data_IF_359447866635
#
_entry.id   IF_359447866635
#
_cell.length_a   1.000
_cell.length_b   1.000
_cell.length_c   1.000
_cell.angle_alpha   90.00
_cell.angle_beta   90.00
_cell.angle_gamma   90.00
#
_symmetry.space_group_name_H-M   'P 1'
#
loop_
_entity.id
_entity.type
_entity.pdbx_description
1 polymer ?
#
# COMPACT_ATOMS: atom_id res chain seq x y z
N UNK A 1 -26.17 2.04 -25.39
CA UNK A 1 -27.54 1.54 -25.79
C UNK A 1 -27.78 1.50 -23.85
N UNK A 2 -28.12 2.59 -23.39
CA UNK A 2 -28.36 2.40 -22.07
C UNK A 2 -30.00 2.78 -22.19
N UNK A 3 -30.51 2.12 -23.12
CA UNK A 3 -32.20 2.20 -23.46
C UNK A 3 -33.09 1.79 -21.86
N UNK A 4 -33.62 2.73 -21.14
CA UNK A 4 -34.44 2.74 -20.06
C UNK A 4 -35.89 2.34 -20.46
N UNK A 5 -36.20 1.24 -21.09
CA UNK A 5 -37.54 0.69 -21.28
C UNK A 5 -38.82 2.13 -20.94
N UNK A 6 -38.66 2.22 -19.52
CA UNK A 6 -39.96 3.44 -19.18
C UNK A 6 -39.29 4.80 -19.52
N UNK A 7 -38.05 5.31 -19.98
CA UNK A 7 -38.24 6.23 -20.53
C UNK A 7 -39.18 6.46 -22.16
N UNK A 8 -38.58 5.19 -22.76
CA UNK A 8 -39.48 5.03 -24.32
C UNK A 8 -41.11 4.97 -24.15
N UNK A 9 -41.55 4.57 -22.87
CA UNK A 9 -42.84 4.20 -21.87
C UNK A 9 -44.06 5.53 -22.22
N UNK A 10 -43.32 6.49 -22.06
CA UNK A 10 -43.03 8.12 -21.14
C UNK A 10 -43.58 9.24 -22.62
N UNK A 11 -42.23 8.61 -23.59
CA UNK A 11 -42.29 9.22 -24.85
C UNK A 11 -43.63 8.95 -25.95
N UNK A 12 -43.80 7.66 -25.85
CA UNK A 12 -44.94 6.95 -26.43
C UNK A 12 -46.71 7.56 -25.95
N UNK A 13 -46.36 7.45 -24.67
CA UNK A 13 -48.14 8.59 -24.06
C UNK A 13 -47.90 9.69 -24.36
N UNK A 14 -46.59 10.11 -24.54
CA UNK A 14 -46.85 11.69 -25.17
C UNK A 14 -47.20 11.67 -26.62
N UNK A 15 -46.42 11.06 -27.29
CA UNK A 15 -46.83 10.80 -29.14
C UNK A 15 -48.43 10.43 -29.19
N UNK A 16 -48.59 9.50 -28.50
CA UNK A 16 -50.09 9.24 -28.55
C UNK A 16 -51.31 10.22 -27.86
N UNK A 17 -51.11 11.93 -26.95
CA UNK A 17 -51.27 12.52 -26.74
C UNK A 17 -52.43 11.97 -25.54
N UNK A 18 -51.90 10.99 -24.80
CA UNK A 18 -52.19 10.45 -23.54
C UNK A 18 -52.17 11.21 -22.49
N UNK A 19 -50.37 12.26 -22.48
CA UNK A 19 -50.39 12.70 -21.20
C UNK A 19 -49.50 14.35 -22.10
N UNK A 20 -49.76 15.21 -21.23
CA UNK A 20 -49.28 16.40 -21.26
C UNK A 20 -47.78 17.07 -21.20
N UNK A 21 -47.11 17.68 -22.25
CA UNK A 21 -45.80 17.90 -21.92
C UNK A 21 -45.20 18.51 -20.38
N UNK A 22 -46.25 19.01 -19.58
CA UNK A 22 -45.75 19.39 -18.65
C UNK A 22 -45.46 17.91 -17.10
N UNK A 23 -46.37 16.87 -17.62
CA UNK A 23 -46.48 16.09 -17.10
C UNK A 23 -45.80 14.81 -17.47
N UNK A 24 -45.15 14.78 -18.60
CA UNK A 24 -44.17 14.14 -19.54
C UNK A 24 -42.63 14.67 -19.00
N UNK A 25 -42.34 15.96 -18.65
CA UNK A 25 -41.33 16.23 -17.82
C UNK A 25 -40.90 16.01 -16.36
N UNK A 26 -42.56 16.03 -15.97
CA UNK A 26 -42.41 15.89 -14.22
C UNK A 26 -42.26 14.22 -14.53
N UNK A 27 -42.20 13.21 -15.25
CA UNK A 27 -42.19 11.83 -15.02
C UNK A 27 -40.67 11.44 -15.29
N UNK A 28 -40.56 12.36 -15.94
CA UNK A 28 -38.98 12.29 -16.63
C UNK A 28 -38.06 12.71 -15.41
N UNK A 29 -38.18 13.71 -14.79
CA UNK A 29 -37.23 14.15 -13.59
C UNK A 29 -37.56 13.40 -12.92
N UNK A 30 -38.75 12.68 -12.67
CA UNK A 30 -38.47 12.04 -11.05
C UNK A 30 -37.68 10.64 -11.58
N UNK A 31 -38.02 9.87 -13.07
CA UNK A 31 -36.59 9.24 -13.07
C UNK A 31 -35.70 9.22 -13.10
N UNK A 32 -34.94 10.69 -13.45
CA UNK A 32 -33.97 11.05 -13.40
C UNK A 32 -33.34 11.21 -11.89
N UNK A 33 -34.38 11.14 -11.09
CA UNK A 33 -33.98 11.31 -9.95
C UNK A 33 -34.05 9.92 -8.73
N UNK A 34 -34.81 9.66 -9.26
CA UNK A 34 -34.54 7.81 -8.60
C UNK A 34 -33.33 6.77 -9.61
N UNK A 35 -32.58 7.19 -10.51
CA UNK A 35 -31.27 7.37 -10.69
C UNK A 35 -29.99 7.89 -9.94
N UNK A 36 -30.44 8.78 -9.48
CA UNK A 36 -30.10 9.57 -8.60
C UNK A 36 -30.19 9.55 -6.85
N UNK A 37 -31.19 8.71 -6.52
CA UNK A 37 -30.84 8.26 -5.43
C UNK A 37 -29.73 7.17 -5.03
N UNK A 38 -29.21 7.31 -4.32
CA UNK A 38 -27.99 6.80 -4.07
C UNK A 38 -28.41 5.08 -3.72
N UNK A 39 -28.13 4.24 -4.91
CA UNK A 39 -28.12 2.98 -5.28
C UNK A 39 -27.31 2.94 -4.02
N UNK A 40 -27.66 2.43 -2.86
CA UNK A 40 -26.90 1.79 -1.77
C UNK A 40 -26.27 0.57 -2.46
N UNK A 41 -24.89 0.77 -2.59
CA UNK A 41 -24.41 -0.43 -3.02
C UNK A 41 -25.17 -1.60 -2.60
N UNK A 42 -25.72 -2.52 -2.86
CA UNK A 42 -26.27 -3.80 -2.39
C UNK A 42 -25.25 -4.60 -2.64
N UNK A 43 -23.60 -4.75 -2.20
CA UNK A 43 -22.90 -5.51 -1.96
C UNK A 43 -22.05 -5.46 -0.40
N UNK A 44 -22.58 -3.98 0.18
CA UNK A 44 -21.81 -3.82 1.43
C UNK A 44 -21.94 -5.25 2.65
N UNK A 45 -22.75 -5.87 2.67
CA UNK A 45 -23.37 -6.83 3.50
C UNK A 45 -22.31 -8.01 3.54
N UNK A 46 -21.07 -7.74 4.67
CA UNK A 46 -20.33 -8.40 5.46
C UNK A 46 -18.80 -7.82 5.44
N UNK A 47 -18.84 -6.72 5.05
CA UNK A 47 -17.19 -6.31 5.48
C UNK A 47 -17.11 -5.04 6.58
N UNK A 48 -16.29 -5.40 7.44
CA UNK A 48 -16.07 -4.47 8.59
C UNK A 48 -16.36 -3.12 8.59
N UNK A 49 -17.44 -2.32 9.36
CA UNK A 49 -17.06 -0.84 8.93
C UNK A 49 -15.55 -0.19 9.19
N UNK A 50 -15.60 0.91 8.69
CA UNK A 50 -14.31 1.64 8.89
C UNK A 50 -14.54 2.50 9.98
N UNK A 51 -13.67 1.98 11.11
CA UNK A 51 -13.35 2.69 12.55
C UNK A 51 -13.48 4.28 12.56
N UNK A 52 -13.94 4.99 13.42
CA UNK A 52 -14.20 6.22 13.27
C UNK A 52 -12.78 7.13 13.72
N UNK A 53 -12.72 8.14 13.36
CA UNK A 53 -11.24 8.89 14.30
C UNK A 53 -11.71 9.38 15.39
N UNK A 54 -12.33 9.07 16.17
CA UNK A 54 -12.21 9.25 17.74
C UNK A 54 -11.46 9.67 18.49
N UNK A 55 -10.04 8.86 18.09
CA UNK A 55 -8.70 8.78 19.16
C UNK A 55 -9.19 7.81 20.35
N UNK A 56 -8.14 7.15 20.83
CA UNK A 56 -8.31 6.19 21.92
C UNK A 56 -7.48 6.71 23.34
N UNK A 57 -7.93 6.33 24.51
CA UNK A 57 -6.91 6.82 25.69
C UNK A 57 -6.39 8.22 25.84
N UNK A 58 -7.32 8.68 25.74
CA UNK A 58 -6.76 10.72 25.40
C UNK A 58 -5.33 10.46 24.33
N UNK A 59 -5.03 9.82 23.81
CA UNK A 59 -4.01 10.30 22.46
C UNK A 59 -5.21 10.39 21.15
N UNK A 60 -4.79 10.95 20.35
CA UNK A 60 -5.25 11.36 18.73
C UNK A 60 -4.84 11.14 18.09
N UNK A 61 -3.51 10.86 17.92
CA UNK A 61 -2.28 10.61 16.91
C UNK A 61 -1.21 9.82 17.69
N UNK A 62 -0.59 9.27 17.21
CA UNK A 62 1.07 8.66 17.14
C UNK A 62 1.77 8.50 15.84
N UNK A 63 2.87 9.56 16.02
CA UNK A 63 3.97 9.88 15.32
C UNK A 63 5.13 8.96 14.92
N UNK A 64 5.70 8.30 14.15
CA UNK A 64 6.71 6.94 14.14
C UNK A 64 7.76 7.77 13.46
N UNK A 65 8.53 7.98 14.07
CA UNK A 65 9.80 8.45 13.35
C UNK A 65 11.13 7.40 13.21
N UNK A 66 11.29 7.15 11.76
CA UNK A 66 12.28 6.04 11.90
C UNK A 66 13.47 6.37 11.11
N UNK A 67 14.88 5.56 11.22
CA UNK A 67 15.96 5.66 10.13
C UNK A 67 16.12 4.41 10.30
N UNK A 68 16.38 3.97 8.71
CA UNK A 68 16.80 2.79 8.80
C UNK A 68 16.20 1.52 9.26
N UNK A 69 15.14 1.71 9.42
CA UNK A 69 14.54 0.39 10.00
C UNK A 69 13.28 -0.23 8.85
N UNK A 70 13.10 -1.28 9.31
CA UNK A 70 11.33 -1.64 8.86
C UNK A 70 10.63 -1.43 10.37
N UNK A 71 9.75 -0.73 9.63
CA UNK A 71 8.70 -0.62 10.46
C UNK A 71 7.54 -1.33 9.94
N UNK A 72 6.85 -2.04 10.82
CA UNK A 72 5.19 -2.86 10.82
C UNK A 72 4.12 -1.86 11.80
N UNK A 73 3.34 -1.50 11.15
CA UNK A 73 2.52 -0.91 11.86
C UNK A 73 0.85 -1.70 11.55
N UNK A 74 0.28 -2.32 12.75
CA UNK A 74 -1.03 -2.82 12.78
C UNK A 74 -1.90 -2.08 13.55
N UNK A 75 -3.15 -1.87 12.41
CA UNK A 75 -4.32 -1.88 13.66
C UNK A 75 -4.64 -2.42 14.26
N UNK A 76 -5.22 -2.67 15.57
CA UNK A 76 -5.80 -3.18 16.56
C UNK A 76 -6.67 -2.98 17.42
N UNK A 77 -7.64 -3.60 17.42
CA UNK A 77 -8.62 -2.43 18.48
C UNK A 77 -8.28 -2.86 19.65
N UNK A 78 -7.56 -4.39 19.93
CA UNK A 78 -7.37 -4.69 21.53
C UNK A 78 -6.72 -4.32 22.34
N UNK A 79 -5.75 -3.10 21.29
CA UNK A 79 -4.80 -2.40 22.29
C UNK A 79 -5.92 -0.78 22.46
N UNK A 80 -5.41 -0.54 23.81
CA UNK A 80 -6.12 0.99 24.16
C UNK A 80 -5.55 1.96 23.49
N UNK A 81 -4.16 2.14 22.99
CA UNK A 81 -3.60 3.53 22.67
C UNK A 81 -2.56 2.99 21.56
N UNK A 82 -0.92 2.42 22.01
CA UNK A 82 -0.08 1.93 20.92
C UNK A 82 0.53 0.92 21.97
N UNK A 83 1.11 -0.13 21.22
CA UNK A 83 1.93 -0.88 21.66
C UNK A 83 3.47 -1.23 20.84
N UNK A 84 4.42 -1.19 21.00
CA UNK A 84 5.70 -1.01 20.31
C UNK A 84 7.16 -2.30 21.02
N UNK A 85 7.14 -2.89 20.05
CA UNK A 85 7.91 -3.95 19.81
C UNK A 85 9.54 -3.86 19.23
N UNK A 86 10.35 -4.17 19.84
CA UNK A 86 11.85 -3.68 18.96
C UNK A 86 12.39 -2.63 20.17
N UNK A 87 13.63 -2.23 19.36
CA UNK A 87 14.78 -1.13 19.77
C UNK A 87 13.94 0.34 19.14
N UNK A 88 13.57 1.35 20.44
CA UNK A 88 12.78 1.87 20.27
C UNK A 88 12.26 3.19 21.90
N UNK A 89 12.11 4.42 21.45
CA UNK A 89 11.87 5.49 22.72
C UNK A 89 10.76 5.68 22.34
N UNK A 90 9.69 5.86 23.46
CA UNK A 90 8.16 6.39 23.31
C UNK A 90 7.95 6.77 24.27
N UNK A 91 7.43 8.68 23.60
CA UNK A 91 7.36 9.70 24.24
C UNK A 91 5.99 10.08 24.17
N UNK A 92 5.31 10.03 25.28
CA UNK A 92 3.82 11.14 25.35
C UNK A 92 3.84 12.79 24.99
N UNK A 93 3.26 13.27 24.15
CA UNK A 93 3.10 14.90 23.97
C UNK A 93 2.24 15.22 24.33
N UNK A 94 1.28 15.60 25.31
CA UNK A 94 0.01 16.38 25.34
C UNK A 94 -1.38 15.39 24.76
N UNK A 95 -1.80 15.27 23.39
CA UNK A 95 -2.61 14.68 23.22
C UNK A 95 -1.96 13.35 21.76
N UNK A 96 -1.02 13.25 21.51
CA UNK A 96 0.36 12.60 20.30
C UNK A 96 0.77 11.36 21.62
N UNK A 97 1.34 10.44 20.96
CA UNK A 97 2.48 9.85 21.24
C UNK A 97 3.40 9.73 20.19
N UNK A 98 4.59 10.04 20.65
CA UNK A 98 5.95 10.18 19.91
C UNK A 98 6.70 8.77 19.80
N UNK A 99 6.63 7.83 18.80
CA UNK A 99 7.85 6.49 18.61
C UNK A 99 8.68 6.83 17.70
N UNK A 100 10.17 7.21 18.37
CA UNK A 100 11.63 7.09 17.61
C UNK A 100 12.44 5.97 17.52
N UNK A 101 12.58 6.00 16.98
CA UNK A 101 13.74 3.99 16.48
C UNK A 101 14.44 4.69 15.42
N UNK A 102 15.72 4.20 15.86
CA UNK A 102 16.57 4.36 15.05
C UNK A 102 17.98 3.01 15.06
N UNK A 103 17.43 2.42 13.65
CA UNK A 103 18.55 1.65 12.92
C UNK A 103 20.31 1.93 12.76
N UNK A 104 20.64 1.59 13.40
CA UNK A 104 22.28 1.31 12.77
C UNK A 104 22.16 0.79 11.31
N UNK A 105 22.31 2.19 10.71
CA UNK A 105 22.97 1.85 9.33
C UNK A 105 24.33 1.39 9.16
N UNK A 106 24.69 0.33 9.38
CA UNK A 106 26.02 -0.42 9.41
C UNK A 106 26.76 0.54 8.26
N UNK A 107 28.36 0.79 8.40
CA UNK A 107 29.73 1.52 7.50
C UNK A 107 29.87 0.81 6.46
N UNK A 108 28.94 -0.32 5.83
CA UNK A 108 28.50 -1.20 4.70
C UNK A 108 27.87 -0.92 3.55
N UNK A 109 27.99 0.84 3.61
CA UNK A 109 27.38 1.19 2.10
C UNK A 109 28.86 1.40 0.99
N UNK A 110 29.85 0.48 1.14
CA UNK A 110 31.20 0.62 0.51
C UNK A 110 32.49 -0.72 0.30
N UNK A 111 31.39 -1.74 1.31
CA UNK A 111 32.15 -3.03 1.41
C UNK A 111 31.31 -4.30 1.23
N UNK A 112 30.68 -4.34 -0.22
CA UNK A 112 31.25 -5.79 -0.88
C UNK A 112 32.55 -6.26 -1.29
N UNK A 113 33.42 -6.87 -0.45
CA UNK A 113 34.33 -7.33 -0.46
C UNK A 113 34.07 -8.78 -0.93
N UNK A 114 33.85 -9.61 -1.71
CA UNK A 114 34.18 -10.92 -2.18
C UNK A 114 34.70 -11.89 -0.92
N UNK A 115 35.12 -11.39 0.25
CA UNK A 115 36.27 -12.72 0.64
C UNK A 115 35.43 -13.08 1.79
N UNK A 116 34.22 -13.07 2.40
CA UNK A 116 34.03 -13.14 3.85
C UNK A 116 32.50 -12.99 3.67
N UNK A 117 31.36 -14.07 3.50
CA UNK A 117 30.30 -14.28 3.16
C UNK A 117 30.09 -14.24 4.50
N UNK A 118 28.92 -13.40 5.43
CA UNK A 118 28.49 -13.70 6.78
C UNK A 118 28.11 -14.75 7.48
N UNK A 119 28.35 -15.71 8.34
CA UNK A 119 28.00 -16.77 8.51
C UNK A 119 27.23 -16.85 9.71
N UNK A 120 26.69 -15.72 10.54
CA UNK A 120 26.10 -15.54 12.21
C UNK A 120 24.91 -14.25 11.87
N UNK A 121 23.94 -15.19 12.37
CA UNK A 121 22.33 -14.18 13.04
C UNK A 121 22.74 -12.56 13.76
N UNK A 122 24.21 -12.96 14.34
CA UNK A 122 24.24 -11.79 15.09
C UNK A 122 25.12 -10.50 14.30
N UNK A 123 25.26 -11.23 12.86
CA UNK A 123 26.19 -10.18 11.76
C UNK A 123 25.36 -9.54 10.85
N UNK A 124 24.54 -10.17 10.58
CA UNK A 124 23.18 -9.80 9.65
C UNK A 124 22.16 -8.22 10.71
N UNK A 125 22.61 -8.68 12.36
CA UNK A 125 22.06 -7.50 12.89
C UNK A 125 22.42 -6.19 12.98
N UNK A 126 24.57 -6.16 12.62
CA UNK A 126 25.18 -5.31 12.20
C UNK A 126 25.16 -4.64 10.84
N UNK A 127 24.79 -5.15 10.20
CA UNK A 127 24.29 -5.09 8.72
C UNK A 127 23.20 -4.04 8.32
N UNK A 128 22.43 -3.53 9.77
CA UNK A 128 21.14 -2.93 9.67
C UNK A 128 19.86 -3.87 8.76
N UNK A 129 19.87 -5.00 8.94
CA UNK A 129 18.93 -5.90 9.22
C UNK A 129 18.27 -6.00 10.66
N UNK A 130 17.93 -5.28 11.28
CA UNK A 130 17.78 -5.34 12.91
C UNK A 130 16.29 -6.04 13.21
N UNK A 131 15.58 -6.61 14.05
CA UNK A 131 14.35 -6.89 14.37
C UNK A 131 13.40 -5.93 13.63
N UNK A 132 12.51 -6.37 13.33
CA UNK A 132 11.75 -4.87 13.12
C UNK A 132 10.64 -4.39 14.11
N UNK A 133 10.60 -2.89 13.44
CA UNK A 133 9.72 -2.34 14.76
C UNK A 133 8.27 -2.47 14.58
N UNK A 134 7.42 -3.17 15.15
CA UNK A 134 6.33 -3.76 15.33
C UNK A 134 5.30 -2.75 16.59
N UNK A 135 5.11 -1.85 15.86
CA UNK A 135 3.87 -1.11 16.05
C UNK A 135 2.35 -1.36 15.91
N UNK A 136 1.88 -1.85 17.28
CA UNK A 136 0.23 -1.91 17.18
C UNK A 136 -0.26 -0.62 17.38
N UNK A 137 -1.46 -0.26 17.13
CA UNK A 137 -2.09 1.23 17.29
C UNK A 137 -3.67 0.96 17.25
N UNK A 138 -4.50 1.39 18.35
CA UNK A 138 -6.10 1.21 17.95
C UNK A 138 -6.46 2.05 16.48
N UNK A 139 -6.62 1.30 16.18
CA UNK A 139 -7.40 1.74 14.21
C UNK A 139 -8.35 3.16 14.48
N UNK A 140 -8.34 3.53 15.53
CA UNK A 140 -9.53 4.91 15.99
C UNK A 140 -8.58 6.04 16.34
N UNK A 141 -7.39 6.17 16.29
CA UNK A 141 -6.15 6.93 16.33
C UNK A 141 -5.39 7.24 15.13
N UNK A 142 -5.66 7.99 14.89
CA UNK A 142 -4.24 8.57 13.13
C UNK A 142 -2.96 8.79 13.44
N UNK A 143 -2.46 7.77 12.66
CA UNK A 143 -1.10 7.74 12.50
C UNK A 143 -0.56 8.68 11.99
N UNK A 144 0.40 9.15 11.72
CA UNK A 144 1.44 9.67 11.04
C UNK A 144 2.87 8.49 10.87
N UNK A 145 3.61 9.10 9.95
CA UNK A 145 5.23 8.34 10.09
C UNK A 145 5.76 9.34 9.18
N UNK A 146 7.09 9.13 9.85
CA UNK A 146 8.47 9.65 9.38
C UNK A 146 9.45 8.81 8.82
N UNK A 147 9.39 7.93 7.83
CA UNK A 147 11.10 7.51 7.44
C UNK A 147 12.33 7.54 6.51
N UNK A 148 13.59 7.43 7.45
CA UNK A 148 14.42 7.92 6.51
C UNK A 148 14.94 6.59 6.14
N UNK A 149 15.17 5.97 4.89
CA UNK A 149 15.90 4.74 4.52
C UNK A 149 15.26 3.90 5.27
N UNK A 150 14.59 2.47 4.42
CA UNK A 150 13.91 1.19 5.39
C UNK A 150 12.44 0.95 4.55
N UNK A 151 11.64 0.47 5.21
CA UNK A 151 10.30 -0.06 5.03
C UNK A 151 9.60 0.70 5.77
N UNK A 152 8.05 0.46 5.22
CA UNK A 152 7.28 0.93 6.12
C UNK A 152 5.67 0.19 5.88
N UNK A 153 5.34 -1.09 6.25
CA UNK A 153 4.34 -1.65 6.14
C UNK A 153 3.25 -1.58 7.05
N UNK A 154 2.01 -1.33 6.14
CA UNK A 154 0.68 -1.64 7.44
C UNK A 154 0.08 -2.24 7.09
N UNK A 155 -1.00 -2.31 8.08
CA UNK A 155 -2.33 -3.57 8.04
C UNK A 155 -3.27 -3.33 9.14
N UNK A 156 -4.59 -3.04 8.40
CA UNK A 156 -5.66 -2.48 9.31
C UNK A 156 -5.42 -1.55 9.82
N UNK A 157 -4.36 -0.52 9.27
CA UNK A 157 -4.52 1.30 9.74
C UNK A 157 -5.53 1.95 8.54
N UNK A 158 -6.85 2.32 9.42
CA UNK A 158 -7.51 3.36 8.33
C UNK A 158 -7.24 4.87 7.93
N UNK A 159 -6.73 5.33 9.41
CA UNK A 159 -6.44 6.81 9.70
C UNK A 159 -5.13 7.18 9.51
N UNK A 160 -4.52 7.90 7.95
CA UNK A 160 -2.91 8.26 7.83
C UNK A 160 -3.28 9.68 7.81
N UNK A 161 -2.26 10.41 8.86
CA UNK A 161 -2.23 12.02 8.61
C UNK A 161 -1.04 12.15 7.61
N UNK A 162 0.15 12.33 8.27
CA UNK A 162 1.01 12.62 7.22
C UNK A 162 2.58 11.18 7.51
N UNK A 163 2.73 11.05 6.15
CA UNK A 163 3.53 10.22 5.47
C UNK A 163 4.70 10.74 5.09
N UNK A 164 5.94 10.69 5.71
CA UNK A 164 6.94 11.16 4.78
C UNK A 164 7.95 9.89 4.61
N UNK A 165 8.17 9.70 3.67
CA UNK A 165 9.28 8.36 3.89
C UNK A 165 10.32 8.68 2.38
N UNK A 166 11.50 8.57 2.60
CA UNK A 166 12.69 8.89 1.77
C UNK A 166 13.74 8.09 1.57
N UNK A 167 13.80 7.91 0.86
CA UNK A 167 14.71 6.08 0.50
C UNK A 167 14.55 5.13 1.00
N UNK A 168 13.37 4.50 0.56
CA UNK A 168 12.51 3.43 1.28
C UNK A 168 11.40 3.01 0.23
N UNK A 169 10.74 1.96 1.04
CA UNK A 169 9.49 1.05 0.00
C UNK A 169 8.70 1.15 1.29
N UNK A 170 7.54 1.76 1.14
CA UNK A 170 6.22 1.80 1.19
C UNK A 170 4.90 0.94 0.77
N UNK A 171 3.92 0.06 2.03
CA UNK A 171 3.15 -0.67 1.76
C UNK A 171 2.13 -0.40 2.98
N UNK A 172 1.03 0.43 2.11
CA UNK A 172 0.12 0.69 2.81
C UNK A 172 -1.57 -0.16 2.71
N UNK A 173 -2.21 -1.07 3.45
CA UNK A 173 -3.36 -1.46 3.31
C UNK A 173 -4.00 -1.18 3.89
N UNK A 174 -5.42 -1.08 3.39
CA UNK A 174 -6.71 -0.95 4.05
C UNK A 174 -6.89 0.72 4.25
N UNK A 175 -6.39 1.15 3.51
CA UNK A 175 -6.12 2.83 4.13
C UNK A 175 -7.76 3.73 3.47
N UNK A 176 -8.49 4.10 4.63
CA UNK A 176 -9.57 5.05 3.73
C UNK A 176 -9.07 6.04 3.98
N UNK A 177 -8.27 6.73 5.04
CA UNK A 177 -7.83 8.14 4.78
C UNK A 177 -5.88 8.63 4.65
N UNK A 178 -5.58 9.02 4.25
CA UNK A 178 -4.20 9.66 3.85
C UNK A 178 -3.90 11.03 3.54
N UNK A 179 -4.00 12.03 4.56
CA UNK A 179 -4.03 13.37 4.35
C UNK A 179 -2.59 14.27 3.38
N UNK A 180 -1.72 13.75 3.90
CA UNK A 180 -0.80 14.16 3.61
C UNK A 180 0.70 13.25 2.74
N UNK A 181 0.91 12.34 2.36
CA UNK A 181 2.18 11.56 1.62
C UNK A 181 2.83 12.15 0.97
N UNK A 182 4.44 12.02 1.13
CA UNK A 182 5.62 12.62 0.67
C UNK A 182 6.72 11.17 0.63
N UNK A 183 6.91 11.02 -0.86
CA UNK A 183 7.69 9.91 -1.24
C UNK A 183 8.68 9.93 -1.73
N UNK A 184 9.95 10.24 -0.94
CA UNK A 184 11.12 10.63 -1.58
C UNK A 184 12.39 9.36 -2.36
N UNK A 185 12.72 9.42 -3.21
CA UNK A 185 13.30 8.37 -4.27
C UNK A 185 12.83 6.90 -3.26
N UNK A 186 11.74 6.50 -3.76
CA UNK A 186 10.93 5.17 -3.37
C UNK A 186 9.58 4.03 -4.09
N UNK A 187 9.59 3.04 -3.86
CA UNK A 187 8.21 2.70 -3.78
C UNK A 187 7.24 2.89 -2.87
N UNK A 188 6.41 3.45 -3.23
CA UNK A 188 4.99 3.35 -2.24
C UNK A 188 3.71 2.79 -3.37
N UNK A 189 3.29 1.81 -2.40
CA UNK A 189 1.77 0.84 -2.74
C UNK A 189 0.96 1.34 -1.65
N UNK A 190 0.11 1.79 -2.29
CA UNK A 190 -1.21 2.12 -0.79
C UNK A 190 -2.59 1.35 -1.70
N UNK A 191 -3.12 0.74 -0.96
CA UNK A 191 -4.15 -0.22 -1.31
C UNK A 191 -5.77 0.12 -0.13
N UNK A 192 -6.71 0.34 -0.36
CA UNK A 192 -7.73 0.31 0.40
C UNK A 192 -8.96 1.08 -0.26
N UNK A 193 -10.24 1.72 0.25
CA UNK A 193 -11.17 2.21 -0.09
C UNK A 193 -11.13 3.52 -0.46
N UNK A 194 -10.02 4.38 0.19
CA UNK A 194 -9.78 5.97 0.12
C UNK A 194 -11.19 6.71 -0.16
N UNK A 195 -11.56 6.39 1.09
CA UNK A 195 -13.48 6.61 0.82
C UNK A 195 -13.51 8.25 1.83
N UNK A 196 -12.63 8.53 2.26
CA UNK A 196 -12.69 9.79 3.76
C UNK A 196 -11.73 10.91 2.68
N UNK A 197 -11.83 12.04 3.31
CA UNK A 197 -11.29 13.16 3.04
C UNK A 197 -10.37 13.57 2.04
N UNK A 198 -9.13 14.51 2.71
CA UNK A 198 -8.57 14.99 0.99
C UNK A 198 -7.57 14.03 0.89
N UNK A 199 -6.85 13.60 0.03
CA UNK A 199 -5.78 13.03 0.04
C UNK A 199 -4.32 13.59 -0.66
N UNK A 200 -3.60 14.17 -0.47
CA UNK A 200 -2.55 14.85 -1.16
C UNK A 200 -1.21 14.07 -1.07
N UNK A 201 -0.68 13.10 -2.50
CA UNK A 201 0.18 12.20 -2.70
C UNK A 201 1.46 12.95 -3.60
N UNK A 202 2.36 13.14 -3.07
CA UNK A 202 3.33 13.83 -3.82
C UNK A 202 4.63 12.62 -3.52
N UNK A 203 5.13 12.55 -5.47
CA UNK A 203 6.02 11.10 -5.48
C UNK A 203 7.63 12.40 -6.20
N UNK A 204 8.40 12.35 -5.86
CA UNK A 204 9.31 13.33 -6.08
C UNK A 204 10.19 12.25 -6.97
N UNK A 205 10.55 10.74 -7.30
CA UNK A 205 11.48 10.25 -7.54
C UNK A 205 11.20 8.74 -7.03
N UNK A 206 10.36 7.94 -8.21
CA UNK A 206 10.28 6.94 -7.72
C UNK A 206 9.47 6.56 -8.52
N UNK A 207 8.50 5.63 -8.13
CA UNK A 207 7.28 4.55 -8.06
C UNK A 207 5.83 4.62 -7.01
N UNK A 208 4.84 5.34 -7.59
CA UNK A 208 3.60 5.31 -6.93
C UNK A 208 2.62 4.08 -7.27
N UNK A 209 1.79 3.35 -6.72
CA UNK A 209 0.82 2.53 -7.15
C UNK A 209 -0.32 2.44 -5.82
N UNK A 210 -1.28 2.91 -6.29
CA UNK A 210 -2.64 3.61 -6.01
C UNK A 210 -3.98 2.24 -6.57
N UNK A 211 -4.28 1.33 -5.59
CA UNK A 211 -4.88 0.05 -5.65
C UNK A 211 -6.39 0.49 -4.93
N UNK A 212 -7.55 0.82 -5.45
CA UNK A 212 -8.54 1.02 -5.33
C UNK A 212 -9.17 -0.61 -5.00
N UNK A 213 -10.00 -0.60 -3.56
CA UNK A 213 -10.50 -1.73 -2.87
C UNK A 213 -12.10 -1.26 -3.41
N UNK A 214 -12.85 -2.44 -2.70
CA UNK A 214 -14.25 -1.76 -2.50
C UNK A 214 -14.86 -1.23 -1.58
N UNK A 215 -15.40 -0.60 -1.82
CA UNK A 215 -16.23 0.67 -1.55
C UNK A 215 -15.01 1.88 -1.40
N UNK A 216 -14.78 2.16 -2.75
CA UNK A 216 -13.88 3.22 -2.90
C UNK A 216 -15.04 4.13 -3.22
N UNK A 217 -14.80 5.44 -3.08
CA UNK A 217 -15.58 6.47 -3.09
C UNK A 217 -14.76 7.71 -3.52
N UNK A 218 -13.75 8.26 -4.51
CA UNK A 218 -13.54 8.79 -4.60
C UNK A 218 -13.06 9.79 -5.89
N UNK A 219 -12.93 11.02 -5.87
CA UNK A 219 -12.45 11.73 -7.32
C UNK A 219 -10.87 11.55 -7.17
N UNK A 220 -10.12 11.02 -8.09
CA UNK A 220 -8.55 11.18 -8.53
C UNK A 220 -8.37 11.99 -9.54
N UNK A 221 -7.33 13.08 -9.29
CA UNK A 221 -6.57 13.78 -10.18
C UNK A 221 -5.01 13.58 -9.92
N UNK A 222 -4.60 13.49 -11.08
CA UNK A 222 -3.00 12.73 -11.53
C UNK A 222 -2.30 13.50 -12.20
N UNK A 223 -1.03 13.99 -11.69
CA UNK A 223 -0.14 14.80 -12.74
C UNK A 223 1.47 14.24 -12.37
N UNK A 224 1.87 14.55 -13.98
CA UNK A 224 3.39 13.93 -13.03
C UNK A 224 4.45 14.90 -14.37
N UNK A 225 5.07 15.60 -13.86
CA UNK A 225 5.74 16.43 -14.80
C UNK A 225 6.87 15.67 -15.58
N UNK A 226 7.87 14.62 -15.08
CA UNK A 226 8.90 13.82 -16.00
C UNK A 226 8.57 12.64 -15.44
N UNK A 227 7.20 11.92 -15.82
CA UNK A 227 6.99 10.71 -15.96
C UNK A 227 5.74 10.07 -16.62
N UNK A 228 5.01 8.75 -16.16
CA UNK A 228 3.85 8.38 -16.76
C UNK A 228 2.99 7.83 -15.34
N UNK A 229 1.48 8.76 -16.01
CA UNK A 229 0.82 8.23 -14.93
C UNK A 229 0.10 7.07 -16.19
N UNK A 230 -0.49 5.72 -15.49
CA UNK A 230 -1.05 5.35 -16.19
C UNK A 230 -2.70 4.87 -14.78
N UNK A 231 -3.79 5.08 -15.68
CA UNK A 231 -5.33 4.69 -15.33
C UNK A 231 -5.80 3.36 -15.65
N UNK A 232 -6.98 3.13 -14.83
CA UNK A 232 -7.32 2.02 -14.59
C UNK A 232 -7.85 1.39 -16.06
N UNK A 233 -8.00 -0.39 -16.67
CA UNK A 233 -8.23 -0.23 -17.56
C UNK A 233 -7.75 0.02 -18.69
N UNK A 234 -6.70 0.30 -18.87
CA UNK A 234 -5.59 0.52 -19.82
C UNK A 234 -6.46 2.12 -20.66
N UNK A 235 -7.70 2.30 -20.57
CA UNK A 235 -8.01 3.67 -21.16
C UNK A 235 -7.20 4.93 -21.57
N UNK A 236 -6.66 4.98 -22.60
CA UNK A 236 -5.23 5.81 -22.62
C UNK A 236 -5.59 6.97 -22.36
N UNK A 237 -4.64 7.68 -22.02
CA UNK A 237 -3.83 8.93 -21.86
C UNK A 237 -4.32 10.31 -21.74
N UNK A 238 -5.79 10.27 -22.00
CA UNK A 238 -6.92 11.43 -22.30
C UNK A 238 -7.59 11.41 -21.20
N UNK A 239 -7.62 11.46 -19.81
CA UNK A 239 -8.36 11.30 -18.52
C UNK A 239 -7.38 12.28 -17.72
N UNK A 240 -7.56 13.26 -17.00
CA UNK A 240 -6.63 14.28 -15.92
C UNK A 240 -7.35 13.74 -14.93
N UNK A 241 -8.60 13.61 -14.89
CA UNK A 241 -9.53 12.99 -13.30
C UNK A 241 -10.19 12.14 -13.70
N UNK A 242 -10.14 10.81 -12.87
CA UNK A 242 -10.71 9.29 -12.64
C UNK A 242 -11.61 9.20 -11.44
N UNK A 243 -13.23 9.29 -11.76
CA UNK A 243 -13.90 8.98 -10.63
C UNK A 243 -14.28 7.76 -10.66
N UNK A 244 -14.53 7.35 -9.13
CA UNK A 244 -14.61 5.96 -8.34
C UNK A 244 -15.92 6.14 -7.69
N UNK A 245 -17.05 5.48 -7.23
CA UNK A 245 -18.29 5.78 -6.82
C UNK A 245 -18.70 7.10 -6.90
N UNK A 246 -19.33 7.96 -5.78
CA UNK A 246 -19.58 9.25 -5.91
C UNK A 246 -18.81 10.28 -6.18
N UNK A 247 -17.54 10.02 -5.59
CA UNK A 247 -16.40 10.87 -5.58
C UNK A 247 -16.70 11.83 -4.18
N UNK A 248 -16.79 11.18 -3.00
CA UNK A 248 -17.04 11.78 -1.39
C UNK A 248 -15.40 12.30 -1.04
N UNK A 249 -14.44 11.39 -1.50
CA UNK A 249 -13.01 11.97 -1.38
C UNK A 249 -12.91 12.19 -2.22
N UNK A 250 -11.77 13.10 -2.07
CA UNK A 250 -10.57 13.18 -2.83
C UNK A 250 -9.34 13.19 -2.64
N UNK A 251 -8.55 12.83 -4.11
CA UNK A 251 -7.13 12.37 -4.15
C UNK A 251 -6.29 13.08 -5.20
N UNK A 252 -5.49 13.63 -4.91
CA UNK A 252 -4.47 14.51 -6.05
C UNK A 252 -2.94 13.71 -5.87
N UNK A 253 -3.12 13.55 -6.97
CA UNK A 253 -1.81 12.41 -6.93
C UNK A 253 -0.57 13.46 -7.59
N UNK A 254 0.65 13.85 -7.50
CA UNK A 254 1.86 14.56 -7.91
C UNK A 254 3.23 13.88 -8.15
N UNK A 255 3.65 14.23 -9.31
CA UNK A 255 4.93 13.61 -9.31
C UNK A 255 6.24 14.31 -9.97
N UNK A 256 7.20 14.26 -9.75
CA UNK A 256 7.82 15.47 -10.54
C UNK A 256 9.13 13.64 -11.87
N UNK A 257 9.76 13.12 -11.00
CA UNK A 257 10.48 11.95 -11.58
C UNK A 257 9.83 11.00 -11.47
N UNK A 258 8.20 10.56 -11.82
CA UNK A 258 7.77 9.39 -11.03
C UNK A 258 6.73 9.01 -11.99
N UNK A 259 6.83 7.42 -11.93
CA UNK A 259 5.56 6.46 -12.55
C UNK A 259 4.63 6.18 -11.40
N UNK A 260 3.26 6.52 -11.92
CA UNK A 260 2.14 6.85 -11.08
C UNK A 260 1.40 5.86 -11.72
N UNK A 261 0.94 4.65 -10.96
CA UNK A 261 -0.21 4.33 -11.64
C UNK A 261 -1.50 3.62 -10.77
N UNK A 262 -2.84 4.03 -11.04
CA UNK A 262 -3.88 3.80 -10.35
C UNK A 262 -4.69 2.38 -10.70
N UNK A 263 -4.95 1.48 -10.11
CA UNK A 263 -5.92 0.73 -10.13
C UNK A 263 -7.06 0.21 -9.65
N UNK A 264 -8.11 -0.11 -10.29
CA UNK A 264 -9.38 -0.13 -9.65
C UNK A 264 -9.42 -1.63 -9.69
N UNK A 265 -9.36 -2.52 -8.45
CA UNK A 265 -9.32 -3.87 -8.18
C UNK A 265 -10.94 -4.03 -8.37
N UNK A 266 -11.91 -3.40 -8.29
CA UNK A 266 -13.34 -3.54 -8.31
C UNK A 266 -13.60 -3.76 -9.68
N UNK A 267 -13.59 -2.77 -10.21
CA UNK A 267 -13.74 -2.74 -11.96
C UNK A 267 -13.17 -3.43 -13.25
N UNK A 268 -11.80 -3.36 -12.52
CA UNK A 268 -10.97 -4.17 -13.37
C UNK A 268 -9.99 -5.77 -12.57
N UNK A 269 -10.70 -6.75 -12.12
CA UNK A 269 -9.87 -7.62 -11.04
C UNK A 269 -8.97 -8.04 -11.73
N UNK A 270 -9.01 -7.84 -13.14
CA UNK A 270 -7.89 -8.67 -13.57
C UNK A 270 -5.84 -7.93 -13.67
N UNK A 271 -6.44 -6.69 -12.91
CA UNK A 271 -5.31 -5.96 -12.64
C UNK A 271 -4.50 -6.05 -11.20
N UNK A 272 -5.44 -7.01 -10.65
CA UNK A 272 -4.65 -7.61 -9.18
C UNK A 272 -3.19 -8.14 -9.54
N UNK A 273 -3.84 -9.25 -10.51
CA UNK A 273 -2.71 -10.27 -10.80
C UNK A 273 -1.11 -9.71 -11.58
N UNK A 274 -1.45 -8.33 -11.67
CA UNK A 274 -0.54 -7.95 -12.66
C UNK A 274 1.10 -7.05 -11.51
N UNK A 275 2.26 -7.83 -11.85
CA UNK A 275 3.13 -7.56 -11.11
C UNK A 275 3.41 -5.72 -10.66
N UNK A 276 3.25 -5.37 -9.68
CA UNK A 276 4.23 -3.42 -9.23
C UNK A 276 5.27 -3.50 -9.64
N UNK A 277 6.00 -2.69 -9.98
CA UNK A 277 7.03 -1.99 -9.74
C UNK A 277 8.02 -2.77 -8.52
N UNK A 278 6.88 -2.83 -7.23
CA UNK A 278 7.57 -3.29 -5.99
C UNK A 278 7.31 -4.61 -5.62
N UNK A 279 6.56 -5.17 -6.30
CA UNK A 279 6.29 -6.79 -6.54
C UNK A 279 7.33 -6.97 -7.86
N UNK A 280 8.07 -6.85 -8.37
CA UNK A 280 8.99 -7.24 -9.27
C UNK A 280 10.45 -7.05 -8.18
N UNK A 281 10.66 -6.30 -7.35
CA UNK A 281 11.90 -5.72 -6.31
C UNK A 281 12.03 -6.88 -5.56
N UNK A 282 10.58 -7.65 -5.03
CA UNK A 282 10.50 -8.76 -4.22
C UNK A 282 10.79 -9.91 -4.86
N UNK A 283 9.76 -10.18 -6.18
CA UNK A 283 10.37 -11.33 -6.91
C UNK A 283 11.24 -11.61 -6.97
N UNK A 284 12.23 -10.95 -7.63
CA UNK A 284 13.48 -11.25 -7.76
C UNK A 284 14.36 -11.10 -6.75
N UNK A 285 14.15 -10.92 -5.43
CA UNK A 285 14.74 -11.09 -4.14
C UNK A 285 14.23 -12.27 -4.19
N UNK A 286 13.14 -13.09 -4.02
CA UNK A 286 12.84 -14.32 -3.62
C UNK A 286 13.35 -15.76 -4.62
N UNK A 287 13.58 -15.26 -6.44
CA UNK A 287 14.02 -16.00 -7.07
C UNK A 287 15.59 -16.14 -6.71
N UNK A 288 15.99 -14.92 -6.30
CA UNK A 288 17.63 -15.12 -6.01
C UNK A 288 17.85 -16.08 -5.02
N UNK A 289 17.03 -15.53 -3.66
CA UNK A 289 17.48 -16.24 -2.74
C UNK A 289 17.21 -17.88 -2.59
N UNK A 290 16.21 -18.67 -3.29
CA UNK A 290 16.05 -19.89 -3.58
C UNK A 290 17.14 -20.32 -4.88
N UNK A 291 17.61 -19.84 -5.69
CA UNK A 291 18.35 -19.97 -6.69
C UNK A 291 19.91 -20.07 -5.91
N UNK A 292 20.15 -19.11 -4.99
CA UNK A 292 21.29 -19.54 -4.14
C UNK A 292 21.42 -20.87 -3.38
N UNK A 293 20.12 -20.93 -2.06
CA UNK A 293 19.81 -22.54 -1.54
C UNK A 293 19.88 -22.99 -2.72
N UNK A 294 19.27 -23.32 -3.68
CA UNK A 294 19.86 -24.73 -4.70
C UNK A 294 21.51 -24.52 -5.08
N UNK A 295 21.95 -23.56 -5.26
CA UNK A 295 23.89 -23.97 -5.53
C UNK A 295 24.68 -23.90 -4.22
N UNK A 296 23.83 -23.34 -2.59
CA UNK A 296 24.49 -24.11 -1.57
C UNK A 296 23.98 -25.59 -1.17
N UNK A 297 22.96 -25.83 -1.61
CA UNK A 297 22.76 -27.13 -1.54
C UNK A 297 23.61 -28.58 -2.29
N UNK A 298 23.40 -28.23 -3.74
CA UNK A 298 24.47 -28.75 -4.61
C UNK A 298 26.17 -28.33 -4.32
N UNK A 299 26.37 -27.68 -3.65
CA UNK A 299 27.84 -27.22 -3.03
C UNK A 299 27.92 -28.59 -1.95
N UNK A 300 26.80 -28.74 -0.97
CA UNK A 300 27.35 -29.30 0.01
C UNK A 300 27.09 -31.10 -0.10
N UNK A 301 26.01 -31.57 -1.01
CA UNK A 301 26.22 -32.85 -1.74
C UNK A 301 27.16 -33.05 -2.50
N UNK A 302 28.29 -32.02 -2.97
CA UNK A 302 29.58 -32.71 -3.67
C UNK A 302 30.94 -32.32 -2.38
N UNK A 303 30.81 -32.20 -1.50
CA UNK A 303 31.77 -32.39 -0.35
C UNK A 303 31.86 -33.78 -0.13
N UNK A 304 30.95 -34.89 0.20
CA UNK A 304 30.84 -36.01 0.84
C UNK A 304 31.34 -37.20 -0.06
N UNK A 305 31.71 -36.96 -1.58
CA UNK A 305 31.90 -37.94 -2.45
C UNK A 305 33.72 -37.38 -2.77
N UNK A 306 34.73 -36.80 -2.06
CA UNK A 306 35.76 -36.85 -1.88
C UNK A 306 36.68 -36.94 -1.36
N UNK A 307 36.68 -37.83 -0.16
CA UNK A 307 36.98 -37.86 1.61
C UNK A 307 36.89 -39.46 1.34
N UNK A 308 37.03 -40.45 0.46
CA UNK A 308 37.05 -41.83 0.45
C UNK A 308 38.12 -42.64 -0.68
N UNK A 309 39.47 -42.23 -0.59
CA UNK A 309 40.20 -43.45 -1.49
C UNK A 309 41.61 -42.88 -1.24
N UNK A 310 42.21 -43.26 -0.04
CA UNK A 310 43.82 -43.19 0.13
C UNK A 310 44.20 -44.73 1.12
N UNK A 311 44.14 -45.99 0.55
CA UNK A 311 44.18 -47.54 1.06
C UNK A 311 45.94 -47.14 1.88
N UNK A 312 45.94 -49.12 2.44
CA UNK A 312 47.20 -48.27 3.67
C UNK A 312 48.27 -48.48 3.25
N UNK A 313 49.25 -48.20 3.83
CA UNK A 313 50.32 -48.63 4.12
C UNK A 313 51.13 -49.65 4.31
N UNK A 314 51.29 -51.04 3.87
CA UNK A 314 52.76 -51.92 4.43
C UNK A 314 52.74 -52.41 6.07
N UNK A 315 52.83 -54.12 4.94
CA UNK A 315 53.89 -54.99 5.96
C UNK A 315 53.60 -54.74 7.12
N UNK A 316 53.22 -56.51 7.24
CA UNK A 316 53.98 -57.36 8.57
C UNK A 316 55.02 -58.53 7.68
N UNK A 317 55.95 -58.01 8.77
CA UNK A 317 57.54 -58.97 9.17
C UNK A 317 57.92 -60.08 8.21
N UNK A 318 58.98 -59.97 7.98
CA UNK A 318 59.86 -61.47 7.46
C UNK A 318 61.17 -61.04 7.73
#
# INVERSE_FOLDING_TARGET
MSDSPKLDAILAELANGVIDTAEASRRIAALNQRSDEPAALTGAEGLDPIPELTGSGGIRSVTITATGQRVRVIGDEAVSTATVSGQHTMRRNADGLVITATGRLGPSIRGFSPINPPRTASDLKQLGLGPALEVRVNPHIQVNAQLSGGSLQSQDVPHWGRVRVSAGVTHLRGVAQLNDGLFQAGTATINGPISLGLNTLRVESGSLAVELTERADVGLSATSQLGVVRWPGEKGNRFDEYLVGRGLARMELSGVMSRIVVRDLVAFPEEADRPTAGDRLRGGARVVVTKVREVQAARASGVEDAAGSEGPSGDEKG
#
